data_IF_950846175776
#
_entry.id   IF_950846175776
#
_cell.length_a   1.000
_cell.length_b   1.000
_cell.length_c   1.000
_cell.angle_alpha   90.00
_cell.angle_beta   90.00
_cell.angle_gamma   90.00
#
_symmetry.space_group_name_H-M   'P 1'
#
loop_
_entity.id
_entity.type
_entity.pdbx_description
1 polymer ?
#
# COMPACT_ATOMS: atom_id res chain seq x y z
N UNK A 1 -12.28 -7.91 10.00
CA UNK A 1 -12.68 -8.80 10.70
C UNK A 1 -12.25 -10.00 10.20
N UNK A 2 -11.90 -10.93 11.29
CA UNK A 2 -11.09 -11.87 10.87
C UNK A 2 -11.66 -13.35 10.78
N UNK A 3 -13.19 -13.49 11.35
CA UNK A 3 -13.97 -14.05 10.69
C UNK A 3 -14.48 -14.25 9.95
N UNK A 4 -14.66 -13.17 8.85
CA UNK A 4 -15.14 -12.79 7.36
C UNK A 4 -13.56 -12.98 6.65
N UNK A 5 -12.55 -12.52 7.10
CA UNK A 5 -11.04 -13.15 6.60
C UNK A 5 -10.88 -14.70 6.44
N UNK A 6 -10.93 -15.54 7.44
CA UNK A 6 -11.03 -16.92 7.27
C UNK A 6 -12.34 -17.31 6.64
N UNK A 7 -13.72 -16.91 6.77
CA UNK A 7 -14.64 -17.37 5.65
C UNK A 7 -14.08 -17.27 4.04
N UNK A 8 -13.63 -15.97 3.75
CA UNK A 8 -13.35 -16.23 2.36
C UNK A 8 -11.97 -16.36 2.05
N UNK A 9 -11.12 -17.47 2.74
CA UNK A 9 -10.12 -18.43 2.85
C UNK A 9 -10.72 -19.74 2.48
N UNK A 10 -11.70 -19.98 3.38
CA UNK A 10 -12.09 -21.18 3.62
C UNK A 10 -13.29 -21.50 1.83
N UNK A 11 -13.60 -20.82 1.28
CA UNK A 11 -14.07 -20.05 -0.24
C UNK A 11 -12.87 -20.90 -1.16
N UNK A 12 -11.73 -21.28 -0.90
CA UNK A 12 -10.92 -22.00 -1.70
C UNK A 12 -10.37 -20.50 -2.52
N UNK A 13 -9.97 -19.19 -1.63
CA UNK A 13 -9.47 -18.52 -2.16
C UNK A 13 -7.88 -19.03 -2.26
N UNK A 14 -7.33 -18.92 -4.06
CA UNK A 14 -5.74 -19.29 -4.41
C UNK A 14 -4.86 -18.14 -4.35
N UNK A 15 -5.17 -16.85 -4.14
CA UNK A 15 -4.13 -15.93 -4.00
C UNK A 15 -5.12 -14.73 -2.84
N UNK A 16 -4.37 -14.37 -2.04
CA UNK A 16 -4.46 -12.42 -1.88
C UNK A 16 -3.39 -11.63 -1.69
N UNK A 17 -4.64 -10.23 -2.47
CA UNK A 17 -3.53 -9.35 -2.42
C UNK A 17 -3.51 -8.80 -0.96
N UNK A 18 -2.43 -8.02 -0.36
CA UNK A 18 -1.55 -7.20 0.66
C UNK A 18 -1.20 -6.11 0.43
N UNK A 19 -2.08 -5.15 0.50
CA UNK A 19 -1.31 -3.63 0.73
C UNK A 19 -0.84 -2.87 1.72
N UNK A 20 0.36 -3.46 2.25
CA UNK A 20 1.31 -2.82 3.57
C UNK A 20 2.38 -2.13 3.50
N UNK A 21 2.14 -0.52 3.52
CA UNK A 21 1.36 0.70 3.92
C UNK A 21 0.24 0.01 3.26
N UNK A 22 -1.27 0.49 3.79
CA UNK A 22 -2.10 0.52 2.77
C UNK A 22 -2.51 1.95 2.01
N UNK A 23 -2.51 1.48 0.80
CA UNK A 23 -3.46 2.89 -0.19
C UNK A 23 -4.89 2.25 0.12
N UNK A 24 -5.93 3.37 -0.03
CA UNK A 24 -5.57 4.64 0.61
C UNK A 24 -5.75 4.81 2.58
N UNK A 25 -5.70 3.69 3.14
CA UNK A 25 -6.09 3.93 4.51
C UNK A 25 -5.11 3.96 5.00
N UNK A 26 -3.64 4.12 5.09
CA UNK A 26 -2.33 4.16 5.41
C UNK A 26 -1.93 4.01 6.82
N UNK A 27 -3.08 2.45 6.54
CA UNK A 27 -3.00 1.39 8.00
C UNK A 27 -1.37 0.85 7.62
N UNK A 28 -0.45 0.59 8.73
CA UNK A 28 0.49 -0.16 8.85
C UNK A 28 0.05 -1.91 9.46
N UNK A 29 0.25 -3.20 9.22
CA UNK A 29 -0.34 -3.73 9.68
C UNK A 29 0.28 -4.46 10.95
N UNK A 30 0.20 -4.73 11.68
CA UNK A 30 1.01 -5.01 13.16
C UNK A 30 1.48 -6.76 12.52
N UNK A 31 2.74 -7.05 13.37
CA UNK A 31 3.55 -8.43 13.27
C UNK A 31 2.24 -9.47 13.69
N UNK A 32 1.32 -9.48 14.63
CA UNK A 32 -0.01 -10.37 14.68
C UNK A 32 -0.79 -10.48 13.72
N UNK A 33 -1.06 -9.04 13.20
CA UNK A 33 -2.35 -9.31 12.07
C UNK A 33 -1.71 -10.01 11.08
N UNK A 34 -0.64 -9.73 10.71
CA UNK A 34 0.26 -10.74 10.04
C UNK A 34 0.86 -11.90 10.00
N UNK A 35 0.90 -12.27 11.25
CA UNK A 35 1.14 -13.92 11.64
C UNK A 35 -0.05 -14.93 11.20
N UNK A 36 -1.58 -14.16 11.76
CA UNK A 36 -2.72 -14.43 11.81
C UNK A 36 -3.17 -14.67 10.17
N UNK A 37 -2.95 -13.43 9.19
CA UNK A 37 -3.12 -13.78 7.95
C UNK A 37 -2.19 -14.79 7.13
N UNK A 38 -1.09 -15.14 7.90
CA UNK A 38 0.00 -16.17 7.53
C UNK A 38 -0.49 -17.72 7.61
N UNK A 39 -1.15 -17.99 9.21
CA UNK A 39 -1.93 -19.22 9.35
C UNK A 39 -3.13 -19.36 8.51
N UNK A 40 -3.61 -18.49 8.38
CA UNK A 40 -4.70 -18.66 7.00
C UNK A 40 -3.98 -19.00 5.20
N UNK A 41 -3.15 -18.13 5.47
CA UNK A 41 -2.39 -18.86 4.02
C UNK A 41 -2.06 -20.40 3.58
N UNK A 42 -1.16 -20.65 5.24
CA UNK A 42 -0.67 -22.08 5.23
C UNK A 42 -1.59 -22.74 5.45
N UNK A 43 -2.98 -22.57 6.34
CA UNK A 43 -4.07 -23.70 6.25
C UNK A 43 -4.93 -24.11 5.11
N UNK A 44 -5.08 -22.69 3.98
CA UNK A 44 -5.85 -23.01 3.06
C UNK A 44 -4.89 -23.35 1.84
N UNK A 45 -3.42 -23.16 1.76
CA UNK A 45 -2.85 -23.51 0.76
C UNK A 45 -3.24 -22.20 -0.41
N UNK A 46 -2.81 -20.42 0.39
CA UNK A 46 -3.16 -19.70 -0.62
C UNK A 46 -1.60 -18.90 -0.85
N UNK A 47 -1.50 -18.47 -1.72
CA UNK A 47 -0.49 -17.68 -1.78
C UNK A 47 -0.87 -15.90 -1.60
N UNK A 48 0.34 -15.43 -0.94
CA UNK A 48 0.02 -13.60 -0.75
C UNK A 48 1.22 -13.04 -1.53
N UNK A 49 0.14 -12.04 -2.52
CA UNK A 49 0.87 -11.20 -3.09
C UNK A 49 0.80 -9.51 -2.30
N UNK A 50 2.17 -9.48 -2.07
CA UNK A 50 1.92 -7.95 -1.25
C UNK A 50 2.28 -6.83 -2.16
N UNK A 51 1.54 -5.45 -2.23
CA UNK A 51 1.93 -4.47 -2.25
C UNK A 51 2.49 -3.52 -1.54
N UNK A 52 4.42 -3.50 -1.18
CA UNK A 52 5.12 -2.87 -0.25
C UNK A 52 5.16 -1.59 -1.03
N UNK A 53 5.29 -0.84 -1.61
CA UNK A 53 5.76 0.38 -2.48
C UNK A 53 5.77 1.42 -0.83
N UNK A 54 5.02 1.41 -0.41
CA UNK A 54 5.44 2.62 0.89
C UNK A 54 6.21 1.89 1.88
N UNK A 55 7.11 0.86 1.84
CA UNK A 55 7.62 0.03 2.90
C UNK A 55 8.48 1.34 3.72
N UNK A 56 9.36 2.23 3.41
CA UNK A 56 10.16 3.58 3.94
C UNK A 56 9.46 4.20 4.61
N UNK A 57 7.60 4.55 3.88
CA UNK A 57 6.97 5.51 4.24
C UNK A 57 6.46 5.30 5.49
N UNK A 58 6.80 4.81 6.87
CA UNK A 58 6.07 4.35 8.08
C UNK A 58 6.78 5.34 9.18
N UNK A 59 5.26 5.71 9.70
CA UNK A 59 5.49 6.89 11.08
C UNK A 59 5.64 6.02 12.06
N UNK A 60 6.39 6.58 13.09
CA UNK A 60 6.88 6.05 13.95
C UNK A 60 5.55 6.13 14.96
N UNK A 61 4.91 5.09 15.88
CA UNK A 61 6.02 4.15 16.55
C UNK A 61 5.95 2.81 15.19
N UNK A 62 5.05 2.68 14.43
CA UNK A 62 5.45 1.81 13.90
C UNK A 62 6.00 1.44 13.04
N UNK A 63 6.11 -0.38 12.95
CA UNK A 63 7.46 -0.95 11.82
C UNK A 63 6.86 -1.65 10.52
N UNK A 64 7.37 -1.43 9.40
CA UNK A 64 7.20 -2.38 8.37
C UNK A 64 7.67 -3.82 9.06
N UNK A 65 7.00 -4.91 8.59
CA UNK A 65 6.85 -6.01 8.39
C UNK A 65 6.44 -6.70 7.11
N UNK A 66 7.60 -7.60 6.81
CA UNK A 66 7.58 -8.27 5.55
C UNK A 66 6.84 -9.36 5.52
N UNK A 67 5.67 -9.57 5.04
CA UNK A 67 5.02 -11.06 4.62
C UNK A 67 5.93 -12.33 4.34
N UNK A 68 6.70 -12.03 3.72
CA UNK A 68 7.64 -13.26 3.04
C UNK A 68 8.84 -14.05 4.32
N UNK A 69 8.70 -12.62 5.09
CA UNK A 69 9.47 -13.03 6.35
C UNK A 69 9.05 -13.56 7.73
N UNK A 70 8.15 -14.04 8.02
CA UNK A 70 6.78 -14.83 8.53
C UNK A 70 7.20 -16.37 8.58
N UNK A 71 7.10 -17.23 9.73
CA UNK A 71 7.44 -18.35 9.30
C UNK A 71 7.04 -19.13 7.97
N UNK A 72 7.22 -19.85 7.37
CA UNK A 72 6.54 -20.61 6.17
C UNK A 72 6.26 -19.85 5.24
N UNK A 73 6.20 -18.37 5.24
CA UNK A 73 5.80 -17.61 4.20
C UNK A 73 6.67 -17.46 2.85
N UNK A 74 7.38 -17.55 2.55
CA UNK A 74 8.72 -17.23 1.51
C UNK A 74 7.85 -17.76 0.29
N UNK A 75 8.10 -19.33 0.64
CA UNK A 75 7.63 -20.30 -0.75
C UNK A 75 6.06 -20.20 -1.10
N UNK A 76 5.66 -18.48 -0.40
CA UNK A 76 4.44 -18.52 -0.82
C UNK A 76 3.71 -17.02 -0.65
N UNK A 77 4.82 -16.26 -1.00
CA UNK A 77 4.68 -14.83 -0.87
C UNK A 77 5.04 -14.60 -2.12
N UNK A 78 4.56 -13.38 -3.16
CA UNK A 78 4.93 -12.47 -3.75
C UNK A 78 5.14 -10.91 -3.51
N UNK A 79 6.58 -10.50 -2.69
CA UNK A 79 6.59 -9.32 -2.61
C UNK A 79 6.85 -8.39 -3.25
N UNK A 80 5.75 -7.97 -3.82
CA UNK A 80 5.97 -6.93 -5.12
C UNK A 80 6.33 -5.40 -4.46
N UNK A 81 7.33 -4.69 -5.17
CA UNK A 81 7.57 -3.05 -4.37
C UNK A 81 8.40 -2.59 -5.56
N UNK A 82 8.10 -0.77 -5.36
CA UNK A 82 8.47 -0.54 -6.66
C UNK A 82 9.68 0.95 -5.82
N UNK A 83 10.38 1.50 -6.80
CA UNK A 83 11.39 2.28 -6.57
C UNK A 83 10.51 3.78 -6.99
N UNK A 84 9.17 3.62 -7.43
CA UNK A 84 8.48 4.81 -7.59
C UNK A 84 8.52 5.65 -6.24
N UNK A 85 7.93 5.57 -5.03
CA UNK A 85 8.03 6.17 -3.95
C UNK A 85 8.96 6.67 -3.01
N UNK A 86 9.63 6.14 -2.68
CA UNK A 86 11.25 5.76 -2.40
C UNK A 86 11.92 6.87 -2.47
N UNK A 87 11.84 6.83 -3.82
CA UNK A 87 12.68 7.45 -4.54
C UNK A 87 12.34 8.52 -5.60
N UNK A 88 11.00 8.67 -5.73
CA UNK A 88 10.31 9.77 -6.13
C UNK A 88 10.27 10.06 -7.40
N UNK A 89 10.47 8.76 -8.70
CA UNK A 89 10.77 8.07 -9.62
C UNK A 89 9.72 7.66 -10.35
N UNK A 90 8.28 7.85 -10.18
CA UNK A 90 6.77 6.76 -10.36
C UNK A 90 6.93 7.12 -11.64
N UNK A 91 7.32 8.00 -12.53
CA UNK A 91 7.18 8.13 -14.00
C UNK A 91 8.00 7.21 -14.81
N UNK A 92 9.42 6.33 -13.93
CA UNK A 92 10.24 5.76 -14.38
C UNK A 92 9.69 4.11 -14.76
N UNK A 93 8.36 3.97 -14.00
CA UNK A 93 8.41 3.12 -14.05
C UNK A 93 8.93 1.19 -13.91
N UNK A 94 9.29 1.61 -13.07
CA UNK A 94 10.49 0.48 -12.48
C UNK A 94 10.09 0.12 -10.63
N UNK A 95 9.91 -1.20 -10.94
CA UNK A 95 9.24 -2.41 -9.73
C UNK A 95 10.08 -3.50 -9.59
N UNK A 96 9.73 -4.62 -8.90
CA UNK A 96 10.61 -5.70 -8.43
C UNK A 96 9.64 -6.87 -7.70
N UNK A 97 9.95 -7.84 -7.80
CA UNK A 97 8.90 -8.95 -7.09
C UNK A 97 10.16 -9.95 -6.61
N UNK A 98 10.24 -10.31 -5.38
CA UNK A 98 11.04 -11.03 -4.61
C UNK A 98 9.72 -12.34 -3.84
N UNK A 99 10.50 -13.43 -4.85
CA UNK A 99 9.74 -14.70 -4.52
C UNK A 99 10.91 -16.03 -4.56
N UNK A 100 10.21 -17.50 -4.25
CA UNK A 100 11.25 -18.37 -4.28
C UNK A 100 11.31 -18.52 -5.88
N UNK A 101 12.33 -19.02 -6.34
CA UNK A 101 12.55 -19.33 -7.84
C UNK A 101 11.47 -19.98 -8.34
N UNK A 102 10.86 -21.03 -7.95
CA UNK A 102 9.87 -21.89 -8.87
C UNK A 102 8.57 -21.00 -9.18
N UNK A 103 8.28 -19.54 -8.19
CA UNK A 103 7.36 -18.44 -8.55
C UNK A 103 7.74 -17.68 -9.91
N UNK A 104 9.62 -17.31 -9.41
CA UNK A 104 10.21 -16.03 -10.70
C UNK A 104 9.67 -16.61 -11.68
N UNK A 105 10.31 -17.90 -11.78
CA UNK A 105 10.27 -18.59 -13.16
C UNK A 105 9.16 -18.55 -13.78
N UNK A 106 8.23 -18.86 -13.24
CA UNK A 106 6.77 -18.49 -13.71
C UNK A 106 6.14 -17.25 -14.50
N UNK A 107 6.68 -16.33 -13.41
CA UNK A 107 6.63 -15.00 -13.74
C UNK A 107 7.59 -14.48 -14.74
N UNK A 108 8.62 -15.22 -15.02
CA UNK A 108 9.08 -14.51 -15.78
C UNK A 108 9.09 -15.06 -17.23
N UNK A 109 8.44 -15.56 -17.55
CA UNK A 109 7.94 -16.45 -18.85
C UNK A 109 6.66 -16.13 -19.23
N UNK A 110 5.83 -15.35 -18.24
CA UNK A 110 4.60 -14.13 -18.93
C UNK A 110 5.20 -12.77 -18.90
N UNK A 111 6.12 -12.36 -17.93
CA UNK A 111 6.54 -10.88 -18.31
C UNK A 111 7.46 -10.88 -19.73
N UNK A 112 7.78 -12.14 -19.63
CA UNK A 112 8.53 -11.30 -21.32
C UNK A 112 7.70 -11.12 -22.48
N UNK A 113 6.45 -11.85 -22.22
CA UNK A 113 5.59 -11.36 -23.09
C UNK A 113 5.04 -10.18 -23.06
N UNK A 114 4.61 -10.10 -21.99
CA UNK A 114 3.31 -8.80 -21.51
C UNK A 114 4.42 -7.55 -21.56
N UNK A 115 5.77 -7.35 -21.53
CA UNK A 115 6.50 -6.42 -21.03
C UNK A 115 8.08 -6.02 -21.74
N UNK A 116 8.32 -7.66 -22.00
CA UNK A 116 9.50 -7.69 -22.00
C UNK A 116 10.71 -7.35 -21.08
N UNK A 117 10.77 -6.36 -20.39
CA UNK A 117 11.58 -5.93 -19.30
C UNK A 117 11.42 -4.01 -19.40
N UNK A 118 11.64 -3.63 -18.15
CA UNK A 118 11.80 -2.47 -17.86
C UNK A 118 12.90 -1.93 -18.64
N UNK A 119 13.12 -0.59 -18.64
CA UNK A 119 14.24 0.00 -19.43
C UNK A 119 15.43 -0.38 -18.84
N UNK A 120 16.66 -0.69 -19.44
CA UNK A 120 17.48 -0.73 -19.33
C UNK A 120 18.40 0.12 -18.67
N UNK A 121 18.41 1.51 -18.83
CA UNK A 121 19.31 2.58 -18.79
C UNK A 121 18.58 2.88 -17.11
N UNK A 122 16.82 3.12 -17.18
CA UNK A 122 16.57 3.18 -15.79
C UNK A 122 16.94 2.09 -14.54
N UNK A 123 17.17 0.81 -15.09
CA UNK A 123 17.60 -0.04 -14.39
C UNK A 123 19.15 0.09 -13.75
N UNK A 124 19.74 0.35 -14.75
CA UNK A 124 21.06 1.06 -14.19
C UNK A 124 21.09 2.01 -12.89
N UNK A 125 20.50 3.07 -13.87
CA UNK A 125 20.40 4.03 -12.67
C UNK A 125 19.67 3.86 -11.36
N UNK A 126 18.78 2.96 -11.11
CA UNK A 126 18.49 2.34 -10.27
C UNK A 126 19.37 1.98 -9.21
N UNK A 127 20.20 0.82 -9.36
CA UNK A 127 21.37 0.33 -8.44
C UNK A 127 21.75 1.68 -7.48
N UNK A 128 22.26 2.52 -8.31
CA UNK A 128 22.83 4.10 -7.76
C UNK A 128 21.58 4.00 -6.23
N UNK A 129 20.43 4.20 -6.47
CA UNK A 129 19.63 4.63 -5.40
C UNK A 129 18.98 3.45 -4.52
N UNK A 130 19.39 1.98 -4.49
CA UNK A 130 19.33 1.10 -3.89
C UNK A 130 20.47 1.46 -3.23
N UNK A 131 22.08 1.67 -3.42
CA UNK A 131 23.13 1.93 -2.62
C UNK A 131 22.75 2.79 -1.33
N UNK A 132 21.44 4.10 -1.57
CA UNK A 132 21.37 5.01 -0.73
C UNK A 132 21.78 4.39 0.87
N UNK A 133 22.40 5.29 1.10
CA UNK A 133 22.91 5.02 2.94
C UNK A 133 21.43 5.19 3.79
N UNK A 134 21.65 4.53 5.04
CA UNK A 134 20.44 4.51 6.06
C UNK A 134 20.02 6.00 6.35
N UNK A 135 21.01 7.18 6.28
CA UNK A 135 19.99 8.60 5.91
C UNK A 135 19.45 8.98 5.38
N UNK A 136 19.25 8.69 4.08
CA UNK A 136 18.36 8.77 2.90
C UNK A 136 16.94 8.54 3.44
N UNK A 137 16.93 7.17 3.68
CA UNK A 137 15.68 6.24 4.88
C UNK A 137 14.71 7.41 5.75
N UNK A 138 15.88 7.63 6.35
CA UNK A 138 15.49 8.10 7.91
C UNK A 138 14.88 9.72 7.35
N UNK A 139 15.99 10.36 6.45
CA UNK A 139 15.51 11.69 5.90
C UNK A 139 14.15 11.60 5.43
N UNK A 140 14.17 10.42 4.56
CA UNK A 140 12.21 10.19 3.54
C UNK A 140 11.66 10.09 4.97
N UNK A 141 11.45 9.50 5.62
CA UNK A 141 10.13 9.53 6.81
C UNK A 141 10.20 10.92 7.81
N UNK A 142 11.08 11.18 7.64
CA UNK A 142 11.30 12.84 8.99
C UNK A 142 10.32 14.12 7.94
N UNK A 143 10.40 14.13 6.50
CA UNK A 143 10.28 14.59 5.90
C UNK A 143 8.46 14.40 5.09
N UNK A 144 8.07 12.93 5.68
CA UNK A 144 6.77 12.99 5.38
C UNK A 144 5.80 13.07 6.62
N UNK A 145 6.63 12.69 7.62
CA UNK A 145 6.22 12.82 8.68
C UNK A 145 5.62 14.26 9.51
N UNK A 146 6.57 15.30 8.59
CA UNK A 146 6.53 16.42 8.86
C UNK A 146 5.56 17.25 7.99
N UNK A 147 4.83 16.60 6.70
CA UNK A 147 3.75 17.36 5.55
C UNK A 147 2.96 16.52 6.53
N UNK A 148 2.90 15.02 7.00
CA UNK A 148 1.81 14.39 7.45
C UNK A 148 0.86 15.00 8.66
N UNK A 149 1.85 15.81 9.60
CA UNK A 149 1.97 16.45 10.60
C UNK A 149 0.56 18.02 10.26
N UNK A 150 1.70 18.83 9.57
CA UNK A 150 1.44 20.03 9.03
C UNK A 150 -0.32 19.59 7.96
N UNK A 151 -0.35 19.02 7.56
CA UNK A 151 -2.03 18.67 6.67
C UNK A 151 -2.45 18.14 7.93
N UNK A 152 -2.77 17.10 8.86
CA UNK A 152 -3.56 16.64 10.04
C UNK A 152 -3.88 17.92 11.04
N UNK A 153 -2.82 18.98 10.91
CA UNK A 153 -3.24 20.06 11.63
C UNK A 153 -4.14 20.88 10.60
N UNK A 154 -3.79 20.58 9.49
CA UNK A 154 -5.01 22.41 8.85
C UNK A 154 -6.50 21.58 8.43
N UNK A 155 -6.31 19.83 8.50
CA UNK A 155 -7.77 19.43 8.75
C UNK A 155 -8.66 19.64 9.81
N UNK A 156 -7.97 19.56 10.95
CA UNK A 156 -8.01 19.36 12.60
C UNK A 156 -8.62 21.18 12.59
N UNK A 157 -8.08 22.04 11.97
CA UNK A 157 -8.92 23.25 12.43
C UNK A 157 -9.60 23.93 11.40
N UNK A 158 -9.86 23.20 10.87
CA UNK A 158 -10.93 23.29 9.54
C UNK A 158 -12.29 22.24 10.41
N UNK A 159 -12.08 22.01 11.62
CA UNK A 159 -13.18 20.94 11.90
C UNK A 159 -13.54 19.50 11.07
N UNK A 160 -12.59 18.96 10.53
CA UNK A 160 -12.61 17.94 9.41
C UNK A 160 -12.21 16.75 10.74
N UNK A 161 -13.12 15.12 10.69
CA UNK A 161 -12.47 14.58 11.08
C UNK A 161 -11.36 13.31 10.31
N UNK A 162 -10.61 12.42 10.45
CA UNK A 162 -10.02 11.98 9.72
C UNK A 162 -9.42 10.84 10.69
N UNK A 163 -8.79 9.78 9.62
CA UNK A 163 -7.93 8.87 10.35
C UNK A 163 -6.46 8.81 10.42
N UNK A 164 -5.83 9.18 11.33
CA UNK A 164 -4.36 9.17 11.48
C UNK A 164 -3.35 8.17 10.49
N UNK A 165 -3.06 8.46 9.69
CA UNK A 165 -2.09 7.03 8.85
C UNK A 165 -0.96 7.26 9.44
N UNK A 166 -0.82 5.56 9.82
CA UNK A 166 0.45 5.15 9.84
C UNK A 166 1.86 4.80 8.90
N UNK A 167 1.29 5.23 7.85
CA UNK A 167 2.14 4.73 6.85
C UNK A 167 1.60 5.13 5.39
N UNK A 168 2.32 5.15 4.65
CA UNK A 168 1.98 6.18 2.86
C UNK A 168 1.54 7.51 3.04
N UNK A 169 1.01 8.29 2.24
CA UNK A 169 0.98 9.72 2.38
C UNK A 169 -0.72 9.51 2.05
N UNK A 170 -1.52 9.02 2.00
CA UNK A 170 -2.89 9.29 2.53
C UNK A 170 -3.54 9.60 3.57
N UNK A 171 -4.43 10.45 3.64
CA UNK A 171 -5.82 10.61 4.61
C UNK A 171 -7.08 10.46 4.49
N UNK A 172 -7.57 9.74 4.84
CA UNK A 172 -8.88 9.43 4.98
C UNK A 172 -9.65 10.34 5.47
N UNK A 173 -10.72 10.95 5.13
CA UNK A 173 -10.90 12.37 5.97
C UNK A 173 -12.71 11.47 5.62
N UNK A 174 -13.59 11.95 7.20
CA UNK A 174 -14.86 12.05 6.93
C UNK A 174 -15.74 12.88 6.59
N UNK A 175 -16.81 13.29 5.64
CA UNK A 175 -17.47 14.17 5.01
C UNK A 175 -18.98 13.83 5.32
N UNK A 176 -19.30 13.36 6.60
CA UNK A 176 -20.38 13.27 6.57
C UNK A 176 -21.43 14.54 7.38
N UNK A 177 -20.80 15.17 7.60
CA UNK A 177 -21.11 16.47 8.05
C UNK A 177 -21.54 17.39 6.97
N UNK A 178 -20.93 17.53 5.79
CA UNK A 178 -21.48 18.16 4.45
C UNK A 178 -22.60 17.87 4.00
N UNK A 179 -23.09 17.02 4.49
CA UNK A 179 -24.90 16.88 4.22
C UNK A 179 -24.84 16.35 2.56
N UNK A 180 -23.43 15.42 1.96
CA UNK A 180 -23.85 15.01 0.70
C UNK A 180 -24.35 13.48 0.40
N UNK A 181 -25.12 13.44 -0.49
CA UNK A 181 -25.66 12.26 -0.49
C UNK A 181 -24.57 11.13 -0.77
N UNK A 182 -23.48 11.46 -1.40
CA UNK A 182 -22.63 10.61 -1.91
C UNK A 182 -21.06 11.26 -1.76
N UNK A 183 -20.21 10.47 -1.61
CA UNK A 183 -18.50 11.11 -1.86
C UNK A 183 -18.42 11.69 -3.02
N UNK A 184 -18.79 10.59 -3.84
CA UNK A 184 -18.40 11.12 -5.37
C UNK A 184 -19.36 12.31 -5.52
N UNK A 185 -20.31 12.99 -4.62
CA UNK A 185 -20.91 14.14 -5.17
C UNK A 185 -19.94 15.04 -4.85
N UNK A 186 -19.60 14.94 -3.65
CA UNK A 186 -18.74 15.97 -3.05
C UNK A 186 -17.16 16.13 -3.54
N UNK A 187 -17.06 15.29 -4.18
CA UNK A 187 -15.45 15.27 -4.78
C UNK A 187 -15.75 15.65 -5.84
N UNK A 188 -16.54 16.04 -6.98
CA UNK A 188 -16.99 16.49 -8.03
C UNK A 188 -17.22 17.93 -7.59
N UNK A 189 -17.83 18.66 -6.53
CA UNK A 189 -18.11 19.74 -5.90
C UNK A 189 -16.96 20.49 -5.84
N UNK A 190 -15.86 20.01 -4.91
CA UNK A 190 -15.16 20.23 -4.56
C UNK A 190 -14.06 20.53 -5.63
N UNK A 191 -13.64 19.94 -6.11
CA UNK A 191 -13.04 20.12 -8.13
C UNK A 191 -13.29 21.55 -8.78
N UNK A 192 -14.50 21.39 -8.53
CA UNK A 192 -15.50 22.18 -9.54
C UNK A 192 -15.60 23.41 -8.69
N UNK A 193 -16.07 23.47 -7.60
CA UNK A 193 -16.10 25.08 -6.77
C UNK A 193 -15.42 25.65 -6.21
N UNK A 194 -13.70 24.91 -5.76
CA UNK A 194 -12.47 24.74 -4.73
C UNK A 194 -11.68 24.83 -6.07
N UNK A 195 -11.53 24.30 -6.67
CA UNK A 195 -10.55 23.34 -7.55
C UNK A 195 -9.11 22.82 -6.64
N UNK A 196 -9.97 21.91 -5.60
CA UNK A 196 -8.99 20.60 -4.70
C UNK A 196 -9.93 19.63 -5.30
N UNK A 197 -8.60 18.85 -5.70
CA UNK A 197 -9.36 17.39 -5.95
C UNK A 197 -8.92 15.99 -4.78
N UNK A 198 -9.77 15.53 -4.74
CA UNK A 198 -10.39 14.20 -3.51
C UNK A 198 -10.83 13.23 -4.45
N UNK A 199 -10.02 12.18 -4.30
CA UNK A 199 -10.99 10.15 -4.38
C UNK A 199 -11.85 10.02 -3.55
N UNK A 200 -13.11 9.59 -3.59
CA UNK A 200 -14.42 9.08 -3.42
C UNK A 200 -13.59 8.06 -2.50
N UNK A 201 -13.97 7.64 -1.00
CA UNK A 201 -13.81 6.59 -0.54
C UNK A 201 -13.95 5.57 -0.66
N UNK A 202 -15.77 5.51 -1.26
CA UNK A 202 -16.65 4.45 -1.46
C UNK A 202 -15.90 3.66 -3.02
N UNK A 203 -14.93 3.89 -3.80
CA UNK A 203 -14.40 3.53 -4.74
C UNK A 203 -13.30 2.56 -4.26
N UNK A 204 -12.81 2.50 -2.83
CA UNK A 204 -12.30 1.28 -2.89
C UNK A 204 -12.60 0.27 -2.16
N UNK A 205 -14.47 0.21 -1.88
CA UNK A 205 -15.24 -0.96 -1.40
C UNK A 205 -15.77 -1.37 -1.92
N UNK A 206 -16.10 -3.11 -1.65
CA UNK A 206 -16.89 -3.78 -2.23
C UNK A 206 -17.81 -3.77 -2.47
N UNK A 207 -18.79 -2.98 -1.60
CA UNK A 207 -20.14 -2.86 -1.38
C UNK A 207 -20.51 -1.37 -1.78
N UNK A 208 -19.54 -0.37 -2.42
CA UNK A 208 -19.72 0.72 -2.53
C UNK A 208 -20.77 1.67 -1.85
N UNK A 209 -20.15 1.54 0.13
CA UNK A 209 -20.80 1.83 1.40
C UNK A 209 -20.49 3.29 1.21
N UNK A 210 -21.25 4.03 0.74
CA UNK A 210 -21.21 5.60 1.23
C UNK A 210 -21.48 5.85 2.76
N UNK A 211 -20.87 6.30 3.45
CA UNK A 211 -20.73 6.62 4.15
C UNK A 211 -19.70 8.12 4.87
#
# INVERSE_FOLDING_TARGET
>A
NQDELRAAFAKGAKAMILCNPSNPAGKVFTREELLFIAELALEYDTFVITDEVYEHIVYKPNQHTYMANLPGMFERTLSCSSLSKTYSITGWRLGYVIASSAIISGIKKIHDFLTLGAAAPLQEAAVTALDFPEDYYNGLVTEYSHRRDIFLEQLKNVGLSFTIPQGAYYVMVDISSFGFKTDTEFCRRLVKNIGVAALPGSSFFYNNINN
#
